data_IF_213183669139
#
_entry.id   IF_213183669139
#
_cell.length_a   1.000
_cell.length_b   1.000
_cell.length_c   1.000
_cell.angle_alpha   90.00
_cell.angle_beta   90.00
_cell.angle_gamma   90.00
#
_symmetry.space_group_name_H-M   'P 1'
#
loop_
_entity.id
_entity.type
_entity.pdbx_description
1 polymer ?
#
# COMPACT_ATOMS: atom_id res chain seq x y z
N UNK A 1 15.17 6.26 4.68
CA UNK A 1 14.67 4.85 5.23
C UNK A 1 13.82 4.44 4.30
N UNK A 2 13.39 3.43 4.56
CA UNK A 2 11.80 2.76 3.89
C UNK A 2 11.40 2.15 4.98
N UNK A 3 9.71 2.69 4.98
CA UNK A 3 8.72 2.03 6.01
C UNK A 3 8.45 0.57 5.69
N UNK A 4 8.40 0.54 4.49
CA UNK A 4 7.72 -0.88 3.75
C UNK A 4 6.47 -1.50 4.84
N UNK A 5 5.60 -1.25 5.13
CA UNK A 5 4.17 -1.30 5.68
C UNK A 5 3.43 0.35 5.56
N UNK A 6 3.20 1.30 4.61
CA UNK A 6 2.75 1.71 4.70
C UNK A 6 1.22 2.05 4.54
N UNK A 7 0.24 2.01 5.15
CA UNK A 7 -0.92 1.36 5.45
C UNK A 7 -2.36 2.21 6.01
N UNK A 8 -3.52 2.24 5.96
CA UNK A 8 -4.47 2.56 6.65
C UNK A 8 -4.40 2.66 8.09
N UNK A 9 -4.07 1.45 8.60
CA UNK A 9 -3.59 1.12 9.98
C UNK A 9 -2.94 1.93 10.88
N UNK A 10 -1.75 1.93 9.72
CA UNK A 10 -0.19 2.90 10.45
C UNK A 10 0.02 4.35 9.84
N UNK A 11 -1.44 5.15 9.78
CA UNK A 11 -1.66 5.98 9.00
C UNK A 11 -2.31 6.44 10.54
N UNK A 12 -2.59 6.84 11.69
CA UNK A 12 -2.86 7.79 12.59
C UNK A 12 -3.68 9.33 12.18
N UNK A 13 -4.62 9.57 12.60
CA UNK A 13 -4.55 11.66 12.36
C UNK A 13 -5.40 11.79 13.51
N UNK A 14 -5.39 13.15 13.65
CA UNK A 14 -6.04 13.92 14.86
C UNK A 14 -6.51 15.00 14.06
N UNK A 15 -7.83 15.40 14.76
CA UNK A 15 -8.04 17.03 14.64
C UNK A 15 -7.58 18.01 15.34
N UNK A 16 -6.83 18.86 14.33
CA UNK A 16 -6.26 20.03 15.76
C UNK A 16 -7.30 21.00 16.01
N UNK A 17 -7.37 21.98 16.67
CA UNK A 17 -8.11 23.19 17.26
C UNK A 17 -8.20 23.77 15.83
N UNK A 18 -7.68 24.11 14.79
CA UNK A 18 -8.04 25.07 13.75
C UNK A 18 -8.86 24.33 12.91
N UNK A 19 -9.67 22.96 13.44
CA UNK A 19 -10.19 21.92 12.11
C UNK A 19 -9.30 21.14 11.09
N UNK A 20 -8.14 21.28 10.86
CA UNK A 20 -6.63 21.16 10.50
C UNK A 20 -7.03 19.62 10.73
N UNK A 21 -6.90 18.51 9.69
CA UNK A 21 -6.27 16.71 10.58
C UNK A 21 -5.00 16.51 10.06
N UNK A 22 -4.65 16.22 11.24
CA UNK A 22 -2.92 15.89 11.59
C UNK A 22 -2.78 14.68 10.94
N UNK A 23 -1.80 14.19 10.48
CA UNK A 23 -1.67 12.92 9.97
C UNK A 23 -0.45 12.50 10.59
N UNK A 24 -0.15 11.44 11.29
CA UNK A 24 1.03 10.65 11.55
C UNK A 24 1.18 9.63 11.27
N UNK A 25 2.11 9.10 10.66
CA UNK A 25 2.75 7.48 10.48
C UNK A 25 3.65 6.96 10.93
N UNK A 26 2.88 6.13 11.34
CA UNK A 26 3.35 4.70 12.46
C UNK A 26 3.45 3.39 11.88
N UNK A 27 4.27 2.82 13.01
CA UNK A 27 4.00 0.95 12.43
C UNK A 27 5.83 0.96 12.09
N UNK A 28 6.60 1.08 12.54
CA UNK A 28 8.14 0.91 11.70
C UNK A 28 9.02 0.10 12.22
N UNK A 29 8.05 -0.70 12.04
CA UNK A 29 9.00 -2.09 12.98
C UNK A 29 8.90 -3.35 11.49
N UNK A 30 9.07 -3.21 10.60
CA UNK A 30 9.19 -3.48 9.26
C UNK A 30 10.33 -2.25 8.77
N UNK A 31 10.57 -1.15 9.27
CA UNK A 31 11.44 -0.34 8.83
C UNK A 31 12.81 -0.63 8.49
N UNK A 32 13.37 -0.18 7.37
CA UNK A 32 14.60 -0.49 7.04
C UNK A 32 15.64 1.24 7.05
N UNK A 33 16.19 1.29 8.20
CA UNK A 33 17.26 2.74 7.69
C UNK A 33 18.55 2.17 6.62
N UNK A 34 18.09 2.91 5.35
CA UNK A 34 19.38 3.08 4.50
C UNK A 34 20.71 3.82 4.35
N UNK A 35 21.90 3.48 4.10
CA UNK A 35 23.01 3.80 4.02
C UNK A 35 22.72 4.87 2.87
N UNK A 36 24.12 6.34 2.80
CA UNK A 36 24.02 6.94 1.87
C UNK A 36 24.50 6.74 -0.01
N UNK A 37 24.61 5.27 -0.06
CA UNK A 37 24.35 4.70 -1.34
C UNK A 37 23.69 3.76 -1.35
N UNK A 38 22.62 4.03 -0.74
CA UNK A 38 20.93 3.26 -0.86
C UNK A 38 21.13 1.60 -0.23
N UNK A 39 22.10 0.90 -0.06
CA UNK A 39 22.17 -0.17 1.21
C UNK A 39 21.60 -0.34 2.12
N UNK A 40 20.98 -1.26 2.37
CA UNK A 40 20.20 -1.40 4.14
C UNK A 40 21.26 -1.07 5.03
N UNK A 41 21.52 -0.33 6.10
CA UNK A 41 21.78 0.06 6.93
C UNK A 41 22.46 -1.34 8.46
N UNK A 42 21.30 -2.19 8.34
CA UNK A 42 21.43 -3.48 8.86
C UNK A 42 20.37 -4.77 8.31
N UNK A 43 20.95 -6.01 8.45
CA UNK A 43 20.01 -6.57 7.57
C UNK A 43 18.73 -6.58 8.52
N UNK A 44 17.45 -6.69 7.26
CA UNK A 44 16.28 -6.69 7.89
C UNK A 44 15.71 -7.96 8.40
N UNK A 45 15.22 -7.49 9.79
CA UNK A 45 14.25 -8.49 10.15
C UNK A 45 13.23 -9.72 9.86
N UNK A 46 12.56 -8.88 8.20
CA UNK A 46 11.67 -9.79 7.53
C UNK A 46 12.31 -9.80 6.26
N UNK A 47 12.93 -11.50 6.57
CA UNK A 47 14.06 -11.61 5.58
C UNK A 47 12.86 -11.50 4.06
N UNK A 48 11.66 -12.24 4.61
CA UNK A 48 10.01 -11.91 2.89
C UNK A 48 9.89 -10.85 2.84
N UNK A 49 9.23 -10.65 1.61
CA UNK A 49 8.61 -8.95 1.02
C UNK A 49 7.09 -9.11 2.59
N UNK A 50 7.50 -8.02 2.92
CA UNK A 50 6.67 -7.24 4.32
C UNK A 50 5.36 -6.48 3.61
N UNK A 51 4.04 -6.46 4.49
CA UNK A 51 3.55 -4.90 3.85
C UNK A 51 1.91 -5.57 3.50
N UNK A 52 0.94 -4.78 4.03
CA UNK A 52 -0.49 -4.90 3.45
C UNK A 52 -0.71 -4.98 2.47
N UNK A 53 -1.56 -6.13 1.89
CA UNK A 53 -1.41 -6.40 0.38
C UNK A 53 -2.46 -5.47 -0.25
N UNK A 54 -3.33 -4.75 0.42
CA UNK A 54 -4.48 -3.79 -0.39
C UNK A 54 -3.28 -2.47 -0.67
N UNK A 55 -2.34 -2.43 0.22
CA UNK A 55 -1.89 -1.14 -0.45
C UNK A 55 -0.05 -1.66 -0.72
N UNK A 56 0.22 -2.70 -0.82
CA UNK A 56 1.50 -3.33 -1.62
C UNK A 56 1.33 -2.67 -2.83
N UNK A 57 2.93 -2.27 -3.24
CA UNK A 57 3.00 -1.90 -4.92
C UNK A 57 2.62 -3.15 -5.89
N UNK A 58 2.35 -2.76 -6.85
CA UNK A 58 2.07 -3.65 -7.97
C UNK A 58 3.29 -4.63 -8.63
N UNK A 59 4.81 -3.80 -8.67
CA UNK A 59 5.49 -4.11 -8.76
C UNK A 59 6.01 -5.45 -7.68
N UNK A 60 5.50 -4.89 -6.89
CA UNK A 60 5.97 -5.90 -5.60
C UNK A 60 5.09 -7.21 -5.52
N UNK A 61 3.60 -7.02 -5.98
CA UNK A 61 2.97 -8.05 -5.78
C UNK A 61 2.69 -8.88 -6.80
N UNK A 62 3.41 -8.20 -8.31
CA UNK A 62 3.82 -8.91 -9.30
C UNK A 62 5.22 -10.19 -8.90
N UNK A 63 6.14 -9.59 -8.31
CA UNK A 63 7.36 -10.35 -7.96
C UNK A 63 6.91 -11.66 -6.91
N UNK A 64 5.83 -10.70 -6.28
CA UNK A 64 5.26 -12.07 -5.26
C UNK A 64 4.31 -13.25 -5.64
N UNK A 65 3.71 -12.77 -7.14
CA UNK A 65 3.14 -13.90 -7.88
C UNK A 65 4.20 -15.04 -8.29
N UNK A 66 5.21 -14.70 -8.94
CA UNK A 66 6.19 -15.51 -9.65
C UNK A 66 6.77 -16.50 -8.43
N UNK A 67 7.22 -15.96 -7.17
CA UNK A 67 7.92 -16.60 -6.10
C UNK A 67 7.67 -15.69 -4.77
N UNK A 68 6.74 -15.99 -3.67
CA UNK A 68 6.36 -15.49 -2.68
C UNK A 68 7.69 -15.47 -1.69
N UNK A 69 8.20 -16.88 -1.59
CA UNK A 69 9.37 -16.92 -0.93
C UNK A 69 10.91 -16.49 -0.68
N UNK A 70 11.04 -15.79 -2.78
CA UNK A 70 12.17 -15.17 -2.75
C UNK A 70 12.70 -13.75 -2.32
N UNK A 71 13.84 -13.67 -2.41
CA UNK A 71 13.84 -11.94 -2.00
C UNK A 71 13.56 -10.94 -2.93
N UNK A 72 12.92 -11.67 -4.24
CA UNK A 72 12.63 -10.96 -5.13
C UNK A 72 13.07 -9.32 -5.70
N UNK A 73 12.04 -8.95 -5.62
CA UNK A 73 12.63 -7.45 -6.09
C UNK A 73 12.43 -6.55 -4.63
N UNK A 74 13.70 -5.89 -4.71
CA UNK A 74 13.69 -5.07 -3.55
C UNK A 74 13.13 -4.06 -3.13
N UNK A 75 12.33 -4.11 -1.91
CA UNK A 75 11.36 -2.58 -1.33
C UNK A 75 12.67 -1.59 -1.51
N UNK A 76 11.85 -0.48 -2.14
CA UNK A 76 12.72 0.69 -2.35
C UNK A 76 11.29 1.57 -2.03
N UNK A 77 12.06 3.22 -1.97
CA UNK A 77 11.60 4.51 -1.72
C UNK A 77 10.15 4.98 -2.47
N UNK A 78 10.58 4.52 -3.63
CA UNK A 78 9.09 4.52 -4.64
C UNK A 78 7.92 3.97 -4.44
N UNK A 79 8.00 2.67 -3.68
CA UNK A 79 7.00 1.64 -3.30
C UNK A 79 5.90 1.91 -2.07
N UNK A 80 7.10 2.88 -1.31
CA UNK A 80 6.24 3.31 0.02
C UNK A 80 5.37 4.34 -0.88
N UNK A 81 5.65 5.55 -1.24
CA UNK A 81 5.01 6.17 -1.93
C UNK A 81 4.06 5.68 -3.05
N UNK A 82 3.90 4.28 -3.75
CA UNK A 82 3.03 3.94 -4.20
C UNK A 82 1.49 3.09 -3.31
N UNK A 83 2.48 2.69 -2.04
CA UNK A 83 1.58 2.57 -1.10
C UNK A 83 0.26 3.60 -0.47
N UNK A 84 1.11 4.86 0.34
CA UNK A 84 0.35 6.28 0.26
C UNK A 84 -0.39 5.95 -1.15
N UNK A 85 -0.01 6.00 -2.27
CA UNK A 85 -1.24 6.78 -3.26
C UNK A 85 -2.40 5.41 -3.25
N UNK A 86 -1.82 4.04 -2.31
CA UNK A 86 -3.18 3.33 -2.74
C UNK A 86 -3.76 3.61 -1.40
N UNK A 87 -3.82 3.93 -0.38
CA UNK A 87 -3.44 4.26 0.32
C UNK A 87 -5.06 5.02 0.32
N UNK A 88 -4.59 6.46 -0.29
CA UNK A 88 -5.55 7.78 -0.61
C UNK A 88 -6.68 7.34 -1.54
N UNK A 89 -6.25 6.60 -2.17
CA UNK A 89 -7.62 5.70 -3.51
C UNK A 89 -8.12 5.24 -2.68
N UNK A 90 -8.07 4.03 -1.79
CA UNK A 90 -9.07 3.06 -0.88
C UNK A 90 -9.90 4.29 -0.64
N UNK A 91 -9.16 5.20 0.42
CA UNK A 91 -10.13 6.08 1.28
C UNK A 91 -11.15 6.65 0.22
N UNK A 92 -10.83 7.16 -0.56
CA UNK A 92 -11.86 8.24 -1.87
C UNK A 92 -12.74 6.71 -2.12
N UNK A 93 -12.16 5.77 -2.69
CA UNK A 93 -13.36 5.05 -2.94
C UNK A 93 -14.41 4.27 -1.76
N UNK A 94 -13.51 4.07 -0.47
CA UNK A 94 -15.04 4.14 0.07
C UNK A 94 -15.41 4.76 1.29
N UNK A 95 -14.95 6.29 1.50
CA UNK A 95 -16.13 7.50 1.64
C UNK A 95 -16.66 8.11 0.49
N UNK A 96 -16.53 7.78 -0.63
CA UNK A 96 -17.70 8.47 -1.74
C UNK A 96 -18.96 7.97 -1.47
N UNK A 97 -20.24 9.05 -1.27
CA UNK A 97 -21.55 8.91 -0.99
C UNK A 97 -22.07 9.58 -2.03
N UNK A 98 -21.54 9.85 -2.89
CA UNK A 98 -22.83 10.64 -4.18
C UNK A 98 -22.70 10.14 -5.57
N UNK A 99 -22.75 9.06 -5.44
CA UNK A 99 -22.11 8.32 -6.77
C UNK A 99 -23.73 7.28 -7.03
N UNK A 100 -23.66 7.04 -8.55
CA UNK A 100 -24.89 6.39 -9.13
C UNK A 100 -25.15 5.20 -8.26
N UNK A 101 -25.88 4.28 -8.13
CA UNK A 101 -25.69 3.00 -7.41
C UNK A 101 -25.04 1.36 -8.47
N UNK A 102 -25.05 1.70 -9.63
CA UNK A 102 -24.28 1.06 -10.42
C UNK A 102 -22.76 1.15 -10.67
N UNK A 103 -22.83 2.50 -10.16
CA UNK A 103 -21.15 3.13 -9.81
C UNK A 103 -20.63 2.19 -8.53
N UNK A 104 -21.37 2.48 -7.63
CA UNK A 104 -20.69 2.27 -6.29
C UNK A 104 -21.07 0.84 -5.93
N UNK A 105 -21.48 -0.02 -6.93
CA UNK A 105 -21.44 -1.57 -6.77
C UNK A 105 -20.56 -2.40 -7.43
N UNK A 106 -19.97 -1.33 -8.81
CA UNK A 106 -18.48 -1.40 -9.32
C UNK A 106 -17.45 -1.00 -8.06
N UNK A 107 -17.41 0.22 -7.29
CA UNK A 107 -16.14 0.28 -6.86
C UNK A 107 -16.06 -0.50 -5.63
N UNK A 108 -17.52 -1.10 -4.92
CA UNK A 108 -17.60 -1.93 -4.23
C UNK A 108 -16.66 -3.19 -4.40
N UNK A 109 -16.97 -3.50 -5.46
CA UNK A 109 -16.22 -4.97 -6.23
C UNK A 109 -15.19 -4.65 -6.51
N UNK A 110 -14.39 -3.60 -6.63
CA UNK A 110 -13.25 -3.45 -6.90
C UNK A 110 -11.92 -3.47 -5.69
N UNK A 111 -12.93 -2.72 -4.47
CA UNK A 111 -12.82 -2.56 -3.24
C UNK A 111 -12.21 -3.73 -2.72
N UNK A 112 -13.34 -4.36 -3.24
CA UNK A 112 -13.46 -6.28 -2.73
C UNK A 112 -12.38 -6.92 -2.78
N UNK A 113 -12.22 -6.74 -4.07
CA UNK A 113 -11.01 -7.92 -4.95
C UNK A 113 -9.71 -7.28 -4.58
N UNK A 114 -9.28 -6.24 -4.15
CA UNK A 114 -8.08 -5.41 -3.55
C UNK A 114 -8.34 -5.89 -1.92
N UNK A 115 -9.30 -6.43 -1.55
CA UNK A 115 -8.84 -6.27 -0.19
C UNK A 115 -8.81 -8.01 0.50
N UNK A 116 -9.26 -8.57 -0.46
CA UNK A 116 -9.06 -10.56 -0.33
C UNK A 116 -8.39 -11.15 -1.54
N UNK A 117 -8.45 -10.38 -2.48
CA UNK A 117 -7.96 -11.40 -3.96
C UNK A 117 -6.35 -11.38 -3.74
N UNK A 118 -6.07 -12.53 -4.63
CA UNK A 118 -4.65 -13.04 -4.62
C UNK A 118 -4.28 -12.12 -4.78
N UNK A 119 -2.60 -11.89 -5.08
CA UNK A 119 -1.54 -11.33 -5.31
C UNK A 119 -1.64 -10.90 -6.62
N UNK A 120 -2.25 -11.56 -7.64
CA UNK A 120 -2.41 -11.38 -9.31
C UNK A 120 -3.50 -10.70 -9.17
N UNK A 121 -4.80 -11.23 -8.22
CA UNK A 121 -5.67 -10.11 -8.54
C UNK A 121 -5.84 -8.73 -7.76
N UNK A 122 -5.22 -8.60 -7.30
CA UNK A 122 -4.66 -7.35 -6.73
C UNK A 122 -4.15 -6.44 -7.27
N UNK A 123 -2.92 -7.08 -7.96
CA UNK A 123 -2.22 -6.26 -8.83
C UNK A 123 -2.59 -5.87 -10.37
N UNK A 124 -3.49 -6.72 -10.78
CA UNK A 124 -4.27 -6.72 -11.86
C UNK A 124 -5.75 -5.60 -11.90
N UNK A 125 -6.10 -5.92 -10.62
CA UNK A 125 -7.24 -4.50 -10.22
C UNK A 125 -6.36 -3.05 -10.25
N UNK A 126 -5.76 -3.21 -9.12
CA UNK A 126 -4.74 -1.78 -9.36
C UNK A 126 -4.34 -1.34 -10.73
N UNK A 127 -3.74 -1.89 -12.17
CA UNK A 127 -3.36 -1.56 -12.79
C UNK A 127 -4.76 -1.35 -13.66
N UNK A 128 -5.63 -1.93 -13.74
CA UNK A 128 -6.96 -1.44 -14.60
C UNK A 128 -7.77 -0.08 -13.95
N UNK A 129 -7.53 0.36 -12.71
CA UNK A 129 -7.65 1.58 -12.31
C UNK A 129 -6.40 2.77 -12.92
N UNK A 130 -5.79 2.51 -12.76
CA UNK A 130 -4.39 3.55 -13.63
C UNK A 130 -4.79 3.37 -15.04
N UNK A 131 -5.30 2.41 -15.90
CA UNK A 131 -4.68 2.58 -17.18
C UNK A 131 -5.78 1.85 -17.60
N UNK A 132 -7.18 1.83 -17.56
CA UNK A 132 -8.52 1.40 -18.09
C UNK A 132 -9.23 2.26 -18.04
#
# INVERSE_FOLDING_TARGET
MLHRDVSNTNIMWEEQANGQAHFVLNGFDLAIRLNRDGTPAMEATAKHRTGTLPFMSIRLLEDMCVNPKSPGVMHELHHDYESLFWVATWCTMKTERDIAPKLKEQVQTAVTKWETGSYQTIAWNKKDVLFG
#
